data_IF_812007788782
#
_entry.id   IF_812007788782
#
_cell.length_a   1.000
_cell.length_b   1.000
_cell.length_c   1.000
_cell.angle_alpha   90.00
_cell.angle_beta   90.00
_cell.angle_gamma   90.00
#
_symmetry.space_group_name_H-M   'P 1'
#
loop_
_entity.id
_entity.type
_entity.pdbx_description
1 polymer ?
#
# COMPACT_ATOMS: atom_id res chain seq x y z
N UNK A 1 29.25 15.64 1.44
CA UNK A 1 28.11 16.09 2.26
C UNK A 1 27.78 15.17 3.45
N UNK A 2 27.77 15.03 4.87
CA UNK A 2 27.82 13.59 5.49
C UNK A 2 26.96 13.49 5.61
N UNK A 3 26.71 11.62 5.04
CA UNK A 3 25.51 10.77 5.40
C UNK A 3 25.03 10.68 6.85
N UNK A 4 25.96 10.86 7.34
CA UNK A 4 26.10 10.30 9.44
C UNK A 4 24.92 10.98 9.84
N UNK A 5 24.49 12.09 9.42
CA UNK A 5 23.55 12.95 10.15
C UNK A 5 22.06 12.19 9.78
N UNK A 6 21.96 12.10 8.58
CA UNK A 6 20.69 11.53 8.22
C UNK A 6 20.43 10.22 8.66
N UNK A 7 21.78 9.11 8.95
CA UNK A 7 21.42 8.06 10.03
C UNK A 7 20.68 7.99 10.98
N UNK A 8 21.69 9.24 11.60
CA UNK A 8 21.32 9.39 13.21
C UNK A 8 19.68 9.51 13.15
N UNK A 9 19.24 10.61 12.38
CA UNK A 9 17.70 10.97 12.60
C UNK A 9 16.72 10.05 12.38
N UNK A 10 16.93 9.01 11.58
CA UNK A 10 16.32 7.67 11.32
C UNK A 10 16.69 6.96 12.24
N UNK A 11 17.88 6.30 12.76
CA UNK A 11 18.02 5.63 14.38
C UNK A 11 17.49 6.80 15.63
N UNK A 12 17.36 8.12 15.73
CA UNK A 12 16.08 8.46 16.63
C UNK A 12 14.64 8.32 16.47
N UNK A 13 14.37 8.47 15.43
CA UNK A 13 12.68 8.30 14.86
C UNK A 13 12.50 6.80 15.39
N UNK A 14 13.62 5.85 15.05
CA UNK A 14 13.25 3.92 15.37
C UNK A 14 13.44 4.20 17.06
N UNK A 15 13.44 4.68 17.58
CA UNK A 15 13.68 4.32 19.05
C UNK A 15 12.89 5.06 19.51
N UNK A 16 12.32 6.26 18.89
CA UNK A 16 11.24 6.83 19.52
C UNK A 16 9.52 6.09 18.76
N UNK A 17 9.78 5.36 17.47
CA UNK A 17 8.94 4.37 17.74
C UNK A 17 8.85 3.15 18.34
N UNK A 18 9.97 2.71 18.92
CA UNK A 18 10.19 1.30 19.90
C UNK A 18 9.54 1.70 20.89
N UNK A 19 10.22 2.86 21.37
CA UNK A 19 9.44 3.14 22.88
C UNK A 19 8.11 3.57 22.84
N UNK A 20 7.48 4.19 21.88
CA UNK A 20 6.03 4.38 22.03
C UNK A 20 5.59 3.04 22.01
N UNK A 21 5.89 2.27 20.80
CA UNK A 21 5.31 0.59 20.93
C UNK A 21 5.51 0.07 22.37
N UNK A 22 6.60 0.33 23.14
CA UNK A 22 6.76 -0.33 23.98
C UNK A 22 6.30 -0.01 25.76
N UNK A 23 5.91 1.27 25.42
CA UNK A 23 4.85 2.10 26.54
C UNK A 23 3.34 1.66 26.25
N UNK A 24 3.14 1.13 24.96
CA UNK A 24 1.59 1.04 24.58
C UNK A 24 1.56 -0.44 25.26
N UNK A 25 2.67 -1.32 24.86
CA UNK A 25 2.65 -2.70 25.20
C UNK A 25 2.74 -2.96 26.93
N UNK A 26 3.25 -2.03 27.64
CA UNK A 26 3.59 -2.15 29.01
C UNK A 26 2.45 -1.62 29.81
N UNK A 27 1.80 -0.58 29.51
CA UNK A 27 0.76 -0.30 30.23
C UNK A 27 -0.94 -0.28 29.44
N UNK A 28 -0.97 -1.67 29.72
CA UNK A 28 -2.54 -2.32 29.42
C UNK A 28 -3.30 -2.00 30.40
N UNK A 29 -3.47 -1.39 31.18
CA UNK A 29 -4.39 -1.07 32.59
C UNK A 29 -5.46 0.22 32.50
N UNK A 30 -4.53 1.27 31.40
CA UNK A 30 -5.01 2.27 31.83
C UNK A 30 -6.17 2.88 30.28
N UNK A 31 -6.14 4.30 30.08
CA UNK A 31 -6.62 4.85 29.12
C UNK A 31 -5.97 4.43 28.05
N UNK A 32 -5.43 3.97 26.81
CA UNK A 32 -4.41 4.02 26.41
C UNK A 32 -5.00 5.61 24.86
N UNK A 33 -4.10 6.14 25.49
CA UNK A 33 -4.36 7.54 24.57
C UNK A 33 -3.98 7.30 22.98
N UNK A 34 -5.33 7.33 21.66
CA UNK A 34 -4.96 7.02 20.71
C UNK A 34 -4.07 7.84 19.89
N UNK A 35 -3.50 9.35 19.91
CA UNK A 35 -2.37 9.30 19.96
C UNK A 35 -0.90 8.99 20.01
N UNK A 36 -0.75 8.10 20.85
CA UNK A 36 0.74 7.00 20.90
C UNK A 36 0.48 6.25 19.73
N UNK A 37 -0.67 5.70 19.39
CA UNK A 37 -0.81 4.39 18.47
C UNK A 37 -0.54 5.42 17.00
N UNK A 38 -1.05 6.19 16.98
CA UNK A 38 -0.90 7.24 15.28
C UNK A 38 0.85 7.61 15.50
N UNK A 39 1.18 8.07 16.76
CA UNK A 39 2.82 8.17 16.73
C UNK A 39 3.42 7.07 16.55
N UNK A 40 3.07 5.97 17.07
CA UNK A 40 3.85 4.61 16.33
C UNK A 40 3.51 4.16 15.27
N UNK A 41 2.23 4.28 14.98
CA UNK A 41 2.45 4.03 13.51
C UNK A 41 3.04 5.36 12.55
N UNK A 42 3.19 6.61 12.37
CA UNK A 42 3.60 7.29 11.66
C UNK A 42 5.41 6.81 11.69
N UNK A 43 6.11 6.35 12.72
CA UNK A 43 6.88 6.04 13.25
C UNK A 43 7.55 5.27 12.60
N UNK A 44 6.61 3.96 12.36
CA UNK A 44 7.32 2.69 11.76
C UNK A 44 6.87 2.89 10.08
N UNK A 45 5.63 3.70 10.20
CA UNK A 45 5.81 3.92 8.21
C UNK A 45 6.91 4.65 7.50
N UNK A 46 7.34 5.81 8.66
CA UNK A 46 8.45 6.45 7.84
C UNK A 46 9.47 5.72 7.84
N UNK A 47 9.91 5.03 9.21
CA UNK A 47 10.70 4.00 8.76
C UNK A 47 11.04 3.60 7.37
N UNK A 48 10.04 2.23 7.53
CA UNK A 48 9.45 1.39 6.19
C UNK A 48 9.49 1.93 4.83
N UNK A 49 8.85 3.75 4.83
CA UNK A 49 8.84 4.65 3.23
C UNK A 49 10.48 4.65 3.18
N UNK A 50 11.44 4.87 3.65
CA UNK A 50 12.55 5.31 3.92
C UNK A 50 13.44 3.60 3.44
N UNK A 51 13.51 3.16 4.12
CA UNK A 51 14.59 1.73 3.77
C UNK A 51 13.98 0.64 3.08
N UNK A 52 12.52 0.02 3.46
CA UNK A 52 12.33 -1.05 2.52
C UNK A 52 11.44 -0.20 0.74
N UNK A 53 11.04 0.82 1.07
CA UNK A 53 10.30 1.36 -0.10
C UNK A 53 11.36 1.73 -0.92
N UNK A 54 12.34 2.29 -0.49
CA UNK A 54 13.69 3.47 -1.49
C UNK A 54 14.51 2.15 -2.21
N UNK A 55 14.68 0.66 -0.86
CA UNK A 55 14.91 -0.08 -1.80
C UNK A 55 14.44 -0.92 -2.79
N UNK A 56 13.08 -1.43 -2.62
CA UNK A 56 12.09 -1.79 -3.40
C UNK A 56 12.27 -0.97 -5.03
N UNK A 57 12.16 0.10 -4.82
CA UNK A 57 12.07 0.88 -5.90
C UNK A 57 13.10 1.25 -7.32
N UNK A 58 14.26 0.95 -6.12
CA UNK A 58 15.75 1.62 -6.97
C UNK A 58 16.38 -0.11 -7.52
N UNK A 59 16.51 -0.76 -6.27
CA UNK A 59 16.79 -2.64 -6.28
C UNK A 59 16.06 -3.69 -7.23
N UNK A 60 15.14 -3.56 -6.69
CA UNK A 60 13.90 -4.56 -7.01
C UNK A 60 13.57 -4.36 -8.48
N UNK A 61 12.69 -3.01 -8.56
CA UNK A 61 11.56 -2.26 -9.54
C UNK A 61 12.67 -1.56 -10.62
N UNK A 62 13.75 -1.01 -10.67
CA UNK A 62 14.36 0.02 -11.33
C UNK A 62 13.26 0.52 -11.66
N UNK A 63 13.28 1.79 -10.66
CA UNK A 63 11.99 2.83 -11.47
C UNK A 63 13.01 3.68 -12.22
N UNK A 64 13.16 4.02 -13.52
CA UNK A 64 13.26 4.91 -14.69
C UNK A 64 12.01 6.37 -14.55
N UNK A 65 12.80 7.52 -14.23
CA UNK A 65 11.99 8.66 -14.21
C UNK A 65 12.08 9.32 -15.75
N UNK A 66 13.06 8.84 -16.42
CA UNK A 66 13.25 9.17 -17.97
C UNK A 66 12.02 8.44 -18.77
N UNK A 67 11.60 6.93 -18.37
CA UNK A 67 10.12 6.38 -19.21
C UNK A 67 9.47 7.56 -19.13
N UNK A 68 8.99 7.23 -20.61
CA UNK A 68 7.45 8.33 -20.66
C UNK A 68 6.11 7.00 -20.49
N UNK A 69 5.82 7.81 -19.79
CA UNK A 69 4.18 7.06 -19.29
C UNK A 69 3.18 7.04 -20.54
N UNK A 70 2.27 5.69 -20.74
CA UNK A 70 1.43 5.68 -22.05
C UNK A 70 0.44 6.52 -21.79
N UNK A 71 0.23 7.50 -20.66
CA UNK A 71 -0.81 8.74 -21.19
C UNK A 71 -0.08 9.64 -22.10
N UNK A 72 1.45 10.04 -21.89
CA UNK A 72 2.11 10.88 -22.85
C UNK A 72 2.10 10.53 -23.92
N UNK A 73 3.00 8.90 -24.12
CA UNK A 73 2.79 7.93 -25.76
C UNK A 73 1.77 7.82 -26.66
N UNK A 74 0.57 7.94 -25.77
CA UNK A 74 -0.78 7.48 -26.49
C UNK A 74 -1.72 8.55 -26.30
N UNK A 75 -0.95 9.84 -26.47
CA UNK A 75 -2.00 11.11 -25.96
C UNK A 75 -3.44 11.09 -26.88
N UNK A 76 -4.20 10.59 -26.90
CA UNK A 76 -5.62 10.50 -27.71
C UNK A 76 -6.76 11.82 -27.51
N UNK A 77 -6.48 11.80 -26.47
CA UNK A 77 -7.75 13.11 -25.44
C UNK A 77 -9.01 11.95 -25.04
N UNK A 78 -8.78 10.66 -24.81
CA UNK A 78 -10.03 9.82 -24.29
C UNK A 78 -9.40 9.33 -23.04
N UNK A 79 -8.90 7.77 -23.73
CA UNK A 79 -8.31 6.86 -22.64
C UNK A 79 -6.74 7.53 -21.75
N UNK A 80 -6.29 8.08 -22.70
CA UNK A 80 -4.71 8.64 -22.49
C UNK A 80 -4.48 10.02 -22.11
N UNK A 81 -4.96 10.63 -20.69
CA UNK A 81 -4.70 11.85 -20.95
C UNK A 81 -3.40 12.13 -19.66
N UNK A 82 -2.83 13.50 -20.18
CA UNK A 82 -1.56 13.88 -19.42
C UNK A 82 -2.20 14.58 -17.86
N UNK A 83 -2.26 14.00 -16.67
CA UNK A 83 -3.01 14.36 -15.39
C UNK A 83 -2.38 14.70 -14.85
N UNK A 84 -2.42 15.66 -13.91
CA UNK A 84 -1.36 16.01 -12.81
C UNK A 84 -1.29 15.35 -11.38
N UNK A 85 -0.17 14.83 -11.28
CA UNK A 85 0.39 13.99 -10.39
C UNK A 85 -0.85 13.77 -9.02
N UNK A 86 -0.88 15.09 -8.77
CA UNK A 86 -1.41 15.50 -7.65
C UNK A 86 -2.86 14.90 -7.72
N UNK A 87 -3.50 15.00 -8.32
CA UNK A 87 -4.85 14.61 -9.16
C UNK A 87 -5.05 12.94 -8.82
N UNK A 88 -3.74 12.42 -9.60
CA UNK A 88 -3.32 10.86 -9.81
C UNK A 88 -3.23 10.32 -8.29
N UNK A 89 -2.42 11.36 -7.66
CA UNK A 89 -2.57 10.74 -6.21
C UNK A 89 -3.38 10.88 -5.44
N UNK A 90 -4.35 11.45 -5.33
CA UNK A 90 -5.55 11.76 -4.78
C UNK A 90 -6.65 10.62 -5.24
N UNK A 91 -6.73 10.27 -6.40
CA UNK A 91 -7.67 9.13 -6.79
C UNK A 91 -7.61 7.99 -6.47
N UNK A 92 -5.92 7.52 -5.91
CA UNK A 92 -5.56 6.30 -6.02
C UNK A 92 -5.22 6.69 -4.40
N UNK A 93 -5.54 7.29 -3.56
CA UNK A 93 -5.32 7.14 -2.03
C UNK A 93 -6.95 6.74 -1.77
N UNK A 94 -8.07 8.05 -2.63
CA UNK A 94 -9.22 7.45 -2.23
C UNK A 94 -9.29 6.20 -2.42
N UNK A 95 -9.07 5.09 -3.38
CA UNK A 95 -9.20 3.96 -3.54
C UNK A 95 -8.72 3.23 -2.63
N UNK A 96 -7.35 3.07 -1.78
CA UNK A 96 -7.14 2.16 -0.56
C UNK A 96 -7.76 2.43 0.88
N UNK A 97 -7.42 4.15 1.09
CA UNK A 97 -8.71 4.58 2.06
C UNK A 97 -9.55 4.26 2.22
N UNK A 98 -10.58 3.85 1.00
CA UNK A 98 -12.12 3.61 1.27
C UNK A 98 -12.05 2.02 1.88
N UNK A 99 -10.99 1.10 1.75
CA UNK A 99 -10.99 -0.03 2.31
C UNK A 99 -10.36 -0.30 3.69
N UNK A 100 -9.88 0.90 4.32
CA UNK A 100 -9.20 0.63 5.50
C UNK A 100 -10.58 0.53 6.88
N UNK A 101 -11.62 1.30 6.67
CA UNK A 101 -12.64 1.65 7.37
C UNK A 101 -13.29 0.46 7.47
N UNK A 102 -13.46 -0.56 6.42
CA UNK A 102 -13.86 -2.00 6.73
C UNK A 102 -12.99 -2.79 7.23
N UNK A 103 -11.85 -2.67 6.91
CA UNK A 103 -11.33 -3.86 7.38
C UNK A 103 -10.95 -4.06 8.59
N UNK A 104 -10.82 -2.71 9.56
CA UNK A 104 -10.32 -2.69 10.53
C UNK A 104 -11.28 -2.68 11.88
N UNK A 105 -12.49 -2.65 12.00
CA UNK A 105 -13.07 -3.23 12.82
C UNK A 105 -13.53 -4.24 13.21
N UNK A 106 -13.63 -5.26 11.77
CA UNK A 106 -13.23 -6.65 11.68
C UNK A 106 -12.31 -7.57 12.56
N UNK A 107 -10.72 -6.88 12.34
CA UNK A 107 -9.79 -7.11 13.16
C UNK A 107 -9.94 -6.87 13.75
N UNK A 108 -10.12 -5.70 14.60
CA UNK A 108 -10.06 -4.89 16.29
C UNK A 108 -10.97 -6.28 16.71
N UNK A 109 -12.16 -6.51 16.39
CA UNK A 109 -13.37 -7.38 16.63
C UNK A 109 -12.87 -9.05 17.15
N UNK A 110 -12.17 -9.46 15.90
CA UNK A 110 -11.54 -11.10 16.33
C UNK A 110 -9.94 -10.69 17.18
N UNK A 111 -9.08 -10.14 16.88
CA UNK A 111 -7.59 -10.33 17.39
C UNK A 111 -7.82 -8.99 18.68
N UNK A 112 -8.50 -7.85 19.07
CA UNK A 112 -8.18 -7.54 19.63
C UNK A 112 -7.04 -5.79 19.02
N UNK A 113 -7.28 -4.65 20.17
CA UNK A 113 -6.52 -3.66 19.32
C UNK A 113 -5.35 -4.23 19.16
N UNK A 114 -4.45 -4.67 19.82
CA UNK A 114 -2.80 -4.78 20.42
C UNK A 114 -2.12 -5.46 18.84
N UNK A 115 -2.69 -7.12 18.62
CA UNK A 115 -2.44 -7.66 17.48
C UNK A 115 -3.20 -7.00 16.43
N UNK A 116 -4.30 -6.96 16.27
CA UNK A 116 -4.89 -6.12 15.05
C UNK A 116 -3.89 -5.31 14.66
N UNK A 117 -3.62 -3.81 15.51
CA UNK A 117 -2.59 -2.96 15.09
C UNK A 117 -1.02 -3.46 14.51
N UNK A 118 -0.40 -4.40 15.22
CA UNK A 118 1.08 -4.81 14.45
C UNK A 118 0.59 -5.64 13.37
N UNK A 119 -0.46 -6.25 13.26
CA UNK A 119 -0.98 -6.93 11.73
C UNK A 119 -0.85 -6.40 10.68
N UNK A 120 -1.96 -5.13 11.08
CA UNK A 120 -2.10 -3.74 9.87
C UNK A 120 -0.48 -3.17 9.69
N UNK A 121 0.27 -3.15 10.59
CA UNK A 121 1.46 -2.16 10.97
C UNK A 121 2.42 -2.62 9.41
N UNK A 122 2.43 -4.36 10.01
CA UNK A 122 3.49 -5.34 9.47
C UNK A 122 2.92 -5.22 7.45
N UNK A 123 1.30 -5.58 7.62
CA UNK A 123 0.60 -5.83 6.45
C UNK A 123 0.78 -4.92 5.23
N UNK A 124 0.91 -3.54 5.87
CA UNK A 124 1.16 -2.25 5.55
C UNK A 124 2.18 -2.27 4.42
N UNK A 125 3.15 -2.24 5.57
CA UNK A 125 4.81 -1.90 5.22
C UNK A 125 5.15 -3.01 4.08
N UNK A 126 5.04 -4.75 4.51
CA UNK A 126 5.53 -4.97 3.52
C UNK A 126 4.46 -5.84 2.15
N UNK A 127 3.40 -6.40 2.58
CA UNK A 127 2.77 -7.16 1.16
C UNK A 127 2.02 -5.76 0.45
N UNK A 128 1.14 -4.51 1.15
CA UNK A 128 0.64 -3.21 0.84
C UNK A 128 1.39 -2.40 -0.23
N UNK A 129 2.57 -1.89 0.32
CA UNK A 129 3.76 -1.62 -0.60
C UNK A 129 3.92 -2.12 -1.84
N UNK A 130 4.46 -3.66 -1.64
CA UNK A 130 5.05 -4.13 -2.31
C UNK A 130 4.29 -3.97 -3.60
N UNK A 131 2.88 -4.35 -3.26
CA UNK A 131 2.33 -5.21 -4.18
C UNK A 131 1.23 -4.11 -5.22
N UNK A 132 1.03 -2.85 -4.58
CA UNK A 132 0.75 -1.89 -5.20
C UNK A 132 1.75 -0.82 -5.82
N UNK A 133 2.88 -1.01 -5.57
CA UNK A 133 3.87 -0.60 -6.32
C UNK A 133 4.57 -1.27 -7.91
N UNK A 134 4.30 -2.28 -7.69
CA UNK A 134 5.03 -3.64 -8.54
C UNK A 134 3.09 -3.65 -9.57
N UNK A 135 2.02 -3.63 -9.05
CA UNK A 135 0.85 -3.71 -9.80
C UNK A 135 1.00 -2.53 -11.16
N UNK A 136 1.43 -0.96 -10.69
CA UNK A 136 1.41 0.13 -11.03
C UNK A 136 2.45 0.25 -11.99
N UNK A 137 3.52 -0.56 -11.75
CA UNK A 137 4.75 -0.35 -12.64
C UNK A 137 4.35 -1.66 -13.51
N UNK A 138 4.02 -2.51 -13.57
CA UNK A 138 3.66 -3.39 -14.72
C UNK A 138 2.23 -3.10 -15.37
N UNK A 139 1.56 -2.54 -14.78
CA UNK A 139 0.38 -2.23 -16.16
C UNK A 139 0.94 -0.93 -16.65
N UNK A 140 1.64 0.51 -16.28
CA UNK A 140 2.57 1.11 -17.13
C UNK A 140 3.17 0.48 -17.92
N UNK A 141 3.94 -0.40 -17.90
CA UNK A 141 4.82 -1.26 -18.70
C UNK A 141 4.22 -1.61 -20.14
N UNK A 142 2.86 -1.93 -19.78
CA UNK A 142 2.06 -2.95 -20.50
C UNK A 142 0.92 -2.01 -20.68
N UNK A 143 1.03 -0.48 -21.16
CA UNK A 143 0.16 0.70 -21.65
C UNK A 143 -1.20 0.95 -20.56
N UNK A 144 -1.46 0.32 -19.00
CA UNK A 144 -1.83 0.95 -18.35
C UNK A 144 -2.64 -0.08 -18.37
N UNK A 145 -3.03 -1.35 -19.13
CA UNK A 145 -4.08 -2.32 -19.21
C UNK A 145 -4.25 -2.58 -17.80
N UNK A 146 -5.62 -3.55 -17.55
CA UNK A 146 -5.78 -4.07 -16.08
C UNK A 146 -5.04 -5.20 -16.40
N UNK A 147 -5.12 -5.50 -14.47
CA UNK A 147 -4.48 -7.15 -14.07
C UNK A 147 -5.14 -8.46 -14.89
N UNK A 148 -6.55 -8.33 -15.21
CA UNK A 148 -6.88 -9.17 -15.95
C UNK A 148 -6.80 -9.21 -17.15
N UNK A 149 -6.51 -8.22 -17.85
CA UNK A 149 -6.37 -8.40 -19.06
C UNK A 149 -4.87 -8.66 -19.55
N UNK A 150 -3.78 -8.52 -18.47
CA UNK A 150 -2.45 -9.34 -18.41
C UNK A 150 -2.12 -10.51 -18.16
N UNK A 151 -3.51 -10.94 -17.25
CA UNK A 151 -3.46 -12.35 -16.92
C UNK A 151 -3.80 -13.08 -18.05
N UNK A 152 -5.08 -12.80 -18.73
CA UNK A 152 -5.13 -13.60 -20.27
C UNK A 152 -4.54 -13.35 -21.46
N UNK A 153 -3.51 -12.16 -21.49
CA UNK A 153 -2.68 -12.43 -22.58
C UNK A 153 -1.92 -13.24 -22.21
N UNK A 154 -1.41 -13.25 -20.80
CA UNK A 154 0.16 -13.93 -20.81
C UNK A 154 -0.10 -15.74 -20.41
N UNK A 155 -1.37 -15.98 -19.87
CA UNK A 155 -1.53 -17.38 -19.06
C UNK A 155 -2.74 -18.12 -19.99
N UNK A 156 -3.83 -16.93 -21.43
CA UNK A 156 -4.10 -17.95 -22.47
C UNK A 156 -5.70 -17.62 -22.10
N UNK A 157 -7.07 -17.16 -22.74
CA UNK A 157 -7.95 -17.21 -22.63
C UNK A 157 -8.74 -17.71 -21.64
N UNK A 158 -8.60 -19.10 -21.15
CA UNK A 158 -9.09 -19.75 -20.38
C UNK A 158 -8.63 -19.58 -18.78
N UNK A 159 -7.66 -18.96 -18.60
CA UNK A 159 -6.83 -18.57 -17.37
C UNK A 159 -7.37 -17.20 -17.19
N UNK A 160 -7.48 -16.50 -18.44
CA UNK A 160 -8.29 -14.80 -17.75
C UNK A 160 -9.86 -14.86 -17.50
N UNK A 161 -10.54 -15.90 -18.16
CA UNK A 161 -12.20 -16.46 -17.81
C UNK A 161 -11.86 -16.58 -16.12
N UNK A 162 -11.31 -17.30 -15.58
CA UNK A 162 -11.27 -18.33 -14.76
C UNK A 162 -10.79 -16.45 -13.47
N UNK A 163 -9.84 -16.12 -14.05
CA UNK A 163 -9.20 -15.11 -12.83
C UNK A 163 -10.46 -14.31 -12.97
N UNK A 164 -11.14 -13.24 -14.05
CA UNK A 164 -12.01 -12.96 -14.07
C UNK A 164 -13.46 -13.40 -12.88
N UNK A 165 -14.09 -14.56 -13.35
CA UNK A 165 -15.14 -15.46 -12.72
C UNK A 165 -14.81 -15.40 -11.18
N UNK A 166 -13.29 -15.58 -10.42
CA UNK A 166 -12.55 -15.44 -9.06
C UNK A 166 -12.96 -14.20 -8.40
N UNK A 167 -12.43 -13.07 -9.39
CA UNK A 167 -13.01 -12.00 -8.88
C UNK A 167 -13.86 -11.23 -9.10
N UNK A 168 -14.95 -11.81 -10.10
CA UNK A 168 -16.28 -11.09 -9.73
C UNK A 168 -17.02 -12.24 -8.24
N UNK A 169 -16.19 -13.66 -8.13
CA UNK A 169 -17.07 -14.22 -6.61
C UNK A 169 -16.54 -13.71 -5.60
N UNK A 170 -15.25 -13.42 -5.24
CA UNK A 170 -14.82 -12.67 -4.34
C UNK A 170 -15.77 -11.14 -4.00
N UNK A 171 -16.11 -10.50 -5.02
CA UNK A 171 -17.16 -9.27 -5.16
C UNK A 171 -18.37 -9.61 -4.39
N UNK A 172 -18.51 -10.53 -5.75
CA UNK A 172 -19.86 -11.50 -5.20
C UNK A 172 -20.56 -11.82 -4.03
N UNK A 173 -19.20 -12.58 -3.13
CA UNK A 173 -19.48 -13.03 -1.88
C UNK A 173 -19.52 -12.05 -0.86
N UNK A 174 -18.79 -11.02 -0.77
CA UNK A 174 -19.09 -9.64 -0.11
C UNK A 174 -20.35 -8.78 -0.22
N UNK A 175 -21.42 -9.48 -1.20
CA UNK A 175 -22.63 -8.70 -1.33
C UNK A 175 -23.78 -9.23 -0.45
N UNK A 176 -22.84 -10.43 0.01
CA UNK A 176 -24.24 -10.91 0.38
C UNK A 176 -23.94 -11.19 1.89
N UNK A 177 -22.81 -10.47 2.78
CA UNK A 177 -22.50 -10.40 3.95
C UNK A 177 -22.97 -9.26 4.37
N UNK A 178 -23.54 -8.31 3.33
CA UNK A 178 -23.85 -7.09 3.95
C UNK A 178 -25.45 -6.81 3.70
N UNK A 179 -25.73 -7.82 3.37
CA UNK A 179 -27.70 -7.45 4.05
C UNK A 179 -28.31 -8.24 5.16
#
# INVERSE_FOLDING_TARGET
MNNSGKYLIWALLSVIGAFALGYIALNRGEQINALWIVVAAVCVYLIAYRFYGLYIAKTVLGVDPTRMTPAVRHNDGLDYVPTDKKVLFGHHFAAIAGAGPLVGPVLAAQMGYLPGMIWILAGVCWLGRYRTLWCCLVSTRRDGRSLGELVKEEMGPTAGVLALVACFMIMGSSSRSWR
#
